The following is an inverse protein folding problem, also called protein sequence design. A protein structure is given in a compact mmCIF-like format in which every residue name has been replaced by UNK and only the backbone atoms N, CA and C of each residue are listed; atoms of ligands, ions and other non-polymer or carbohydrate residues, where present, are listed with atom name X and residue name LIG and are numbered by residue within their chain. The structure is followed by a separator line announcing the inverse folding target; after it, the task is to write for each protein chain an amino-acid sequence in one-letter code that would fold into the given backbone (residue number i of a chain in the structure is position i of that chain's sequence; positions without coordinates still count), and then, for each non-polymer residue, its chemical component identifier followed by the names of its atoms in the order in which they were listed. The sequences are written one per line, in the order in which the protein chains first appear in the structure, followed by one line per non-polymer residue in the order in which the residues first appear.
data_IF_058261574974
#
_entry.id   IF_058261574974
#
_cell.length_a   1.000
_cell.length_b   1.000
_cell.length_c   1.000
_cell.angle_alpha   90.00
_cell.angle_beta   90.00
_cell.angle_gamma   90.00
#
_symmetry.space_group_name_H-M   'P 1'
#
loop_
_entity.id
_entity.type
_entity.pdbx_description
1 polymer ?
#
# COMPACT_ATOMS: atom_id res chain seq x y z
N UNK A 1 15.59 -0.93 -8.70
CA UNK A 1 14.42 -1.30 -8.73
C UNK A 1 13.33 0.17 -8.99
N UNK A 2 13.69 1.08 -7.98
CA UNK A 2 13.47 2.31 -8.28
C UNK A 2 14.37 3.85 -8.73
N UNK A 3 15.56 3.06 -9.10
CA UNK A 3 16.36 3.62 -9.59
C UNK A 3 16.44 3.51 -11.01
N UNK A 4 16.19 2.21 -11.29
CA UNK A 4 16.85 1.74 -12.61
C UNK A 4 15.80 0.62 -13.18
N UNK A 5 14.42 0.67 -12.63
CA UNK A 5 13.62 -0.50 -13.12
C UNK A 5 13.72 -2.20 -12.10
N UNK A 6 12.85 -2.81 -12.60
CA UNK A 6 13.70 -4.32 -11.54
C UNK A 6 14.09 -5.07 -12.66
N UNK A 7 14.41 -4.82 -13.90
CA UNK A 7 15.26 -5.65 -15.10
C UNK A 7 16.98 -5.16 -14.80
N UNK A 8 16.88 -4.48 -13.82
CA UNK A 8 18.66 -4.00 -13.46
C UNK A 8 19.21 -4.58 -12.29
N UNK A 9 17.79 -4.92 -11.65
CA UNK A 9 18.02 -5.92 -10.48
C UNK A 9 18.63 -7.11 -10.32
N UNK A 10 20.00 -6.91 -10.39
CA UNK A 10 20.86 -8.19 -10.59
C UNK A 10 21.47 -8.44 -9.21
N UNK A 11 21.51 -9.93 -9.14
CA UNK A 11 22.16 -10.72 -7.44
C UNK A 11 23.23 -9.82 -7.25
N UNK A 12 24.44 -9.58 -8.23
CA UNK A 12 25.45 -9.06 -8.29
C UNK A 12 25.21 -7.31 -7.74
N UNK A 13 24.49 -6.41 -8.45
CA UNK A 13 24.11 -5.34 -8.30
C UNK A 13 23.69 -5.41 -7.03
N UNK A 14 22.44 -6.15 -6.84
CA UNK A 14 22.28 -5.97 -4.92
C UNK A 14 23.26 -6.00 -4.13
N UNK A 15 24.28 -7.26 -4.35
CA UNK A 15 25.32 -7.18 -3.56
C UNK A 15 26.62 -6.38 -3.65
N UNK A 16 26.76 -5.56 -4.52
CA UNK A 16 27.38 -4.16 -4.32
C UNK A 16 26.58 -3.57 -3.93
N UNK A 17 25.13 -2.67 -3.86
CA UNK A 17 24.49 -2.07 -3.34
C UNK A 17 24.76 -2.47 -1.89
N UNK A 18 24.44 -3.79 -1.51
CA UNK A 18 24.43 -3.94 0.28
C UNK A 18 25.77 -4.14 0.64
N UNK A 19 26.98 -4.08 -0.08
CA UNK A 19 28.33 -3.77 0.45
C UNK A 19 28.40 -4.95 0.83
N UNK A 20 27.84 -6.30 0.11
CA UNK A 20 27.90 -7.80 0.46
C UNK A 20 28.74 -8.53 -0.62
N UNK A 21 29.20 -9.77 -0.54
CA UNK A 21 30.19 -10.59 -1.75
C UNK A 21 28.89 -10.98 -2.32
N UNK A 22 28.55 -11.27 -3.72
CA UNK A 22 27.07 -11.99 -4.73
C UNK A 22 27.14 -13.55 -3.85
N UNK A 23 27.98 -14.47 -3.73
CA UNK A 23 27.79 -15.60 -3.28
C UNK A 23 26.95 -15.41 -1.85
N UNK A 24 26.78 -14.67 -0.96
CA UNK A 24 26.02 -14.13 0.18
C UNK A 24 24.66 -14.04 -0.24
N UNK A 25 24.42 -13.45 -1.14
CA UNK A 25 22.69 -12.90 -1.48
C UNK A 25 22.40 -14.38 -1.99
N UNK A 26 23.05 -15.15 -3.52
CA UNK A 26 22.54 -16.19 -3.44
C UNK A 26 22.46 -17.66 -2.34
N UNK A 27 23.69 -17.60 -1.43
CA UNK A 27 23.29 -18.63 -0.33
C UNK A 27 21.55 -18.23 0.51
N UNK A 28 21.68 -16.78 0.85
CA UNK A 28 20.40 -16.46 1.46
C UNK A 28 19.38 -16.78 0.29
N UNK A 29 19.58 -16.45 -0.72
CA UNK A 29 18.22 -16.18 -2.08
C UNK A 29 18.76 -16.75 -2.99
N UNK A 30 18.41 -18.35 -3.25
CA UNK A 30 18.87 -19.18 -4.51
C UNK A 30 18.47 -18.18 -5.93
N UNK A 31 17.35 -17.64 -6.05
CA UNK A 31 16.93 -16.98 -7.26
C UNK A 31 16.50 -15.48 -6.79
N UNK A 32 16.24 -14.69 -7.77
CA UNK A 32 16.07 -13.25 -7.89
C UNK A 32 14.74 -13.27 -7.68
N UNK A 33 13.64 -14.48 -7.98
CA UNK A 33 12.13 -14.44 -7.71
C UNK A 33 12.19 -14.65 -6.00
N UNK A 34 12.70 -15.76 -5.11
CA UNK A 34 12.90 -15.64 -3.51
C UNK A 34 13.37 -14.14 -3.16
N UNK A 35 14.18 -13.55 -3.57
CA UNK A 35 14.48 -12.21 -2.85
C UNK A 35 13.99 -11.51 -3.34
N UNK A 36 13.33 -11.40 -4.15
CA UNK A 36 11.67 -10.56 -4.75
C UNK A 36 10.94 -10.58 -3.91
N UNK A 37 10.41 -11.89 -3.43
CA UNK A 37 9.13 -12.79 -2.65
C UNK A 37 9.53 -11.92 -0.78
N UNK A 38 11.00 -12.08 -0.24
CA UNK A 38 11.16 -11.68 0.33
C UNK A 38 11.27 -10.27 0.86
N UNK A 39 11.59 -9.67 0.09
CA UNK A 39 11.31 -8.20 0.00
C UNK A 39 10.24 -7.89 -0.11
N UNK A 40 9.25 -8.22 -0.76
CA UNK A 40 7.52 -8.00 -0.78
C UNK A 40 6.83 -8.04 0.23
N UNK A 41 7.29 -9.53 1.42
CA UNK A 41 6.82 -9.84 2.51
C UNK A 41 7.73 -8.88 3.31
N UNK A 42 8.59 -8.37 3.62
CA UNK A 42 9.30 -7.77 4.80
C UNK A 42 8.59 -6.77 4.10
N UNK A 43 8.27 -6.26 3.03
CA UNK A 43 7.47 -4.61 2.90
C UNK A 43 5.98 -4.62 3.10
N UNK A 44 5.57 -5.75 3.37
CA UNK A 44 4.41 -6.05 3.52
C UNK A 44 3.75 -5.97 5.22
N UNK A 45 5.02 -6.56 5.81
CA UNK A 45 4.61 -6.86 7.16
C UNK A 45 5.15 -5.36 7.82
N UNK A 46 5.89 -4.31 7.72
CA UNK A 46 6.01 -3.37 7.82
C UNK A 46 4.82 -2.03 7.13
N UNK A 47 3.95 -2.58 6.64
CA UNK A 47 2.81 -1.56 6.19
C UNK A 47 2.02 -2.19 6.76
N UNK A 48 1.50 -3.39 6.82
CA UNK A 48 0.39 -3.98 7.98
C UNK A 48 0.58 -3.73 9.52
N UNK A 49 1.63 -3.14 9.48
CA UNK A 49 2.01 -3.05 11.20
C UNK A 49 1.52 -1.77 11.27
N UNK A 50 1.81 -0.59 10.18
CA UNK A 50 1.41 0.59 9.96
C UNK A 50 0.07 1.21 10.08
N UNK A 51 -0.50 -0.49 9.46
CA UNK A 51 -2.14 0.15 9.10
C UNK A 51 -2.65 -0.23 10.21
N UNK A 52 -2.34 -1.05 11.29
CA UNK A 52 -2.60 -1.56 12.47
C UNK A 52 -2.48 0.05 13.12
N UNK A 53 -1.77 0.15 13.84
CA UNK A 53 -1.23 1.66 14.23
C UNK A 53 -1.91 2.39 14.12
N UNK A 54 -2.52 2.93 12.56
CA UNK A 54 -2.95 3.65 12.36
C UNK A 54 -4.39 3.44 12.47
N UNK A 55 -4.89 2.23 12.52
CA UNK A 55 -6.16 1.61 12.62
C UNK A 55 -6.66 1.73 14.18
N UNK A 56 -5.85 1.63 15.35
CA UNK A 56 -5.47 1.93 16.33
C UNK A 56 -5.28 3.41 16.92
N UNK A 57 -4.96 4.53 16.29
CA UNK A 57 -4.59 5.69 16.61
C UNK A 57 -5.56 6.78 16.91
N UNK A 58 -5.84 7.96 16.70
CA UNK A 58 -6.08 9.13 17.30
C UNK A 58 -7.42 9.22 16.07
N UNK A 59 -6.99 9.19 15.07
CA UNK A 59 -7.22 9.49 13.55
C UNK A 59 -7.12 8.77 12.56
N UNK A 60 -8.05 7.35 12.77
CA UNK A 60 -7.85 6.42 12.14
C UNK A 60 -8.00 6.56 11.01
N UNK A 61 -8.97 7.12 10.43
CA UNK A 61 -9.03 7.26 8.59
C UNK A 61 -8.11 8.56 8.06
N UNK A 62 -7.60 9.51 8.50
CA UNK A 62 -7.03 10.44 8.37
C UNK A 62 -5.22 9.65 8.21
N UNK A 63 -4.97 8.90 9.08
CA UNK A 63 -3.85 8.12 8.94
C UNK A 63 -3.70 6.83 7.88
N UNK A 64 -5.18 5.85 7.63
CA UNK A 64 -4.89 5.21 6.51
C UNK A 64 -5.55 6.01 4.89
N UNK A 65 -5.79 7.26 4.68
CA UNK A 65 -5.33 8.16 3.80
C UNK A 65 -4.13 8.46 3.54
N UNK A 66 -3.18 8.96 4.48
CA UNK A 66 -2.09 9.01 4.35
C UNK A 66 -1.12 7.90 3.88
N UNK A 67 -1.10 6.74 4.49
CA UNK A 67 -0.15 5.23 4.41
C UNK A 67 -1.02 5.24 2.92
N UNK A 68 -1.94 5.43 2.23
CA UNK A 68 -2.56 5.09 1.09
C UNK A 68 -1.83 5.86 -0.52
N UNK A 69 -2.01 7.17 -0.07
CA UNK A 69 -0.93 8.20 -0.50
C UNK A 69 0.46 8.78 -0.45
N UNK A 70 0.80 7.33 0.30
CA UNK A 70 2.38 7.70 0.58
C UNK A 70 3.46 7.04 -0.60
N UNK A 71 4.92 7.44 -0.98
CA UNK A 71 5.22 7.31 -2.12
C UNK A 71 5.54 5.45 -1.78
N UNK A 72 5.01 4.68 -1.99
CA UNK A 72 4.87 3.41 -1.89
C UNK A 72 4.83 3.40 -3.02
N UNK A 73 3.63 3.67 -3.99
CA UNK A 73 3.15 3.53 -5.31
C UNK A 73 4.34 3.22 -6.08
N UNK A 74 5.29 4.00 -6.63
CA UNK A 74 6.28 3.33 -7.56
C UNK A 74 6.93 1.77 -7.28
N UNK A 75 7.58 2.01 -5.97
CA UNK A 75 7.93 0.43 -5.94
C UNK A 75 6.58 -0.42 -5.92
N UNK A 76 5.13 -0.19 -5.83
CA UNK A 76 4.07 -1.45 -5.77
C UNK A 76 3.89 -1.66 -7.11
N UNK A 77 4.22 -0.21 -8.14
CA UNK A 77 3.84 -0.81 -9.96
C UNK A 77 5.33 -1.64 -10.02
N UNK A 78 6.50 -1.73 -9.72
CA UNK A 78 7.43 -2.34 -9.87
C UNK A 78 7.43 -3.59 -9.20
N UNK A 79 6.58 -3.83 -8.36
CA UNK A 79 6.33 -5.76 -8.04
C UNK A 79 4.83 -5.46 -8.77
N UNK A 80 4.33 -5.31 -9.45
CA UNK A 80 2.94 -5.58 -10.02
C UNK A 80 3.53 -5.65 -11.49
N UNK A 81 4.50 -4.96 -11.94
CA UNK A 81 5.15 -5.29 -13.11
C UNK A 81 5.88 -6.57 -12.94
N UNK A 82 6.02 -6.84 -12.50
CA UNK A 82 7.39 -8.18 -11.75
C UNK A 82 5.89 -9.33 -12.00
N UNK A 83 4.77 -9.32 -11.05
CA UNK A 83 4.06 -10.42 -10.76
C UNK A 83 3.02 -10.55 -12.15
N UNK A 84 3.36 -9.68 -13.12
CA UNK A 84 2.63 -10.59 -14.77
C UNK A 84 3.06 -12.01 -15.23
N UNK A 85 4.19 -11.91 -14.91
CA UNK A 85 4.77 -13.01 -15.29
C UNK A 85 5.66 -14.21 -14.09
N UNK A 86 5.57 -13.92 -12.95
CA UNK A 86 5.51 -14.76 -11.55
C UNK A 86 4.47 -14.78 -10.63
N UNK A 87 3.83 -16.36 -10.73
CA UNK A 87 3.20 -16.61 -10.08
C UNK A 87 3.44 -16.39 -8.36
N UNK A 88 4.60 -16.72 -8.01
CA UNK A 88 4.57 -16.60 -6.65
C UNK A 88 4.63 -15.49 -5.98
N UNK A 89 4.96 -14.14 -7.08
CA UNK A 89 4.68 -12.32 -6.31
C UNK A 89 3.60 -12.75 -6.36
N UNK A 90 3.35 -13.22 -7.70
CA UNK A 90 1.12 -12.79 -7.62
C UNK A 90 0.14 -13.54 -6.51
N UNK A 91 0.92 -14.42 -5.58
CA UNK A 91 0.17 -15.15 -4.78
C UNK A 91 0.60 -14.03 -3.61
N UNK A 92 2.17 -13.91 -3.30
CA UNK A 92 1.96 -12.97 -2.21
C UNK A 92 1.48 -11.12 -2.23
N UNK A 93 1.44 -10.86 -3.66
CA UNK A 93 0.93 -9.51 -3.79
C UNK A 93 -0.83 -9.41 -3.34
N UNK A 94 -1.27 -10.86 -3.79
CA UNK A 94 -3.16 -10.96 -3.58
C UNK A 94 -2.97 -11.31 -1.93
N UNK A 95 -2.28 -11.91 -1.07
CA UNK A 95 -2.36 -12.28 -0.08
C UNK A 95 -2.36 -10.75 0.58
N UNK A 96 -1.23 -10.75 0.71
CA UNK A 96 -1.07 -9.13 1.26
C UNK A 96 -2.10 -7.93 0.76
N UNK A 97 -2.99 -7.94 -0.35
CA UNK A 97 -3.73 -6.66 -0.58
C UNK A 97 -5.70 -7.52 0.35
N UNK A 98 -5.52 -8.64 0.38
CA UNK A 98 -6.82 -8.97 0.87
C UNK A 98 -6.19 -8.48 2.26
N UNK A 99 -5.51 -9.42 3.23
CA UNK A 99 -4.99 -9.08 4.41
C UNK A 99 -5.44 -7.49 4.44
N UNK A 100 -5.11 -6.59 3.68
CA UNK A 100 -4.74 -5.03 3.98
C UNK A 100 -6.03 -4.26 3.53
N UNK A 101 -7.04 -5.37 2.72
CA UNK A 101 -8.12 -5.10 2.73
C UNK A 101 -9.25 -4.66 3.86
N UNK A 102 -9.22 -6.19 4.59
CA UNK A 102 -9.81 -6.43 5.72
C UNK A 102 -9.56 -5.47 6.85
N UNK A 103 -8.52 -5.23 7.26
CA UNK A 103 -8.15 -3.60 7.55
C UNK A 103 -8.90 -2.46 7.31
N UNK A 104 -9.10 -2.01 6.25
CA UNK A 104 -9.27 -0.93 5.64
C UNK A 104 -11.09 -1.04 5.98
N UNK A 105 -11.39 -2.36 5.57
CA UNK A 105 -12.97 -2.35 5.73
C UNK A 105 -13.21 -2.13 7.07
N UNK A 106 -12.81 -2.72 8.01
CA UNK A 106 -12.77 -2.86 9.28
C UNK A 106 -12.78 -1.27 10.04
N UNK A 107 -11.78 -0.90 9.94
CA UNK A 107 -11.96 0.86 10.24
C UNK A 107 -13.14 1.66 9.46
N UNK A 108 -13.66 1.38 8.43
CA UNK A 108 -14.55 1.93 7.37
C UNK A 108 -15.62 1.72 8.03
N UNK A 109 -16.13 0.06 8.53
CA UNK A 109 -17.34 0.09 9.16
C UNK A 109 -17.38 0.85 10.84
N UNK A 110 -16.46 0.98 11.34
CA UNK A 110 -16.29 1.36 12.63
C UNK A 110 -16.84 2.71 13.06
N UNK A 111 -16.37 3.51 11.57
CA UNK A 111 -16.38 4.79 11.10
C UNK A 111 -17.51 4.93 11.21
N UNK A 112 -18.63 4.28 10.09
CA UNK A 112 -19.65 4.30 9.30
C UNK A 112 -20.62 4.28 10.56
N UNK A 113 -20.50 3.03 11.45
CA UNK A 113 -21.30 3.04 12.68
C UNK A 113 -21.64 3.86 13.47
N UNK A 114 -20.26 4.72 13.64
CA UNK A 114 -20.09 5.38 14.82
C UNK A 114 -20.99 6.75 14.13
N UNK A 115 -21.01 6.80 13.10
CA UNK A 115 -21.70 8.02 12.47
C UNK A 115 -22.96 8.06 12.06
N UNK A 116 -23.59 6.87 12.40
CA UNK A 116 -25.08 6.31 12.21
C UNK A 116 -25.86 5.80 10.18
N UNK A 117 -24.26 5.79 9.66
CA UNK A 117 -24.85 5.89 8.29
C UNK A 117 -25.15 4.26 8.19
N UNK A 118 -26.08 4.53 7.05
CA UNK A 118 -26.48 2.53 6.77
C UNK A 118 -25.27 1.83 5.91
N UNK A 119 -24.99 0.70 6.64
CA UNK A 119 -23.67 -0.06 6.00
C UNK A 119 -24.76 -1.16 4.59
N UNK A 120 -25.55 -0.78 4.86
CA UNK A 120 -26.36 -1.73 3.37
C UNK A 120 -26.94 -0.77 2.59
N UNK A 121 -26.98 0.80 2.18
CA UNK A 121 -26.89 1.70 1.45
C UNK A 121 -24.99 1.99 0.96
N UNK A 122 -24.02 1.98 2.03
CA UNK A 122 -22.88 2.45 2.17
C UNK A 122 -22.19 1.07 2.73
N UNK A 123 -21.58 -0.10 1.66
CA UNK A 123 -21.20 -1.26 2.35
C UNK A 123 -19.73 -0.51 2.71
N UNK A 124 -19.07 -0.84 4.24
CA UNK A 124 -17.62 -0.35 4.15
C UNK A 124 -16.89 -1.04 3.19
N UNK A 125 -16.91 -1.85 2.78
CA UNK A 125 -15.66 -2.56 1.50
C UNK A 125 -15.64 -1.84 0.61
N UNK A 126 -16.96 -1.49 0.34
CA UNK A 126 -17.12 -0.60 -0.96
C UNK A 126 -16.34 0.88 -0.91
N UNK A 127 -16.95 1.40 0.22
CA UNK A 127 -16.36 2.99 0.72
C UNK A 127 -15.12 2.45 0.90
N UNK A 128 -14.07 2.00 1.50
CA UNK A 128 -12.62 1.46 1.57
C UNK A 128 -11.81 1.36 0.47
N UNK A 129 -12.93 0.91 -0.53
CA UNK A 129 -12.19 0.75 -1.87
C UNK A 129 -12.21 1.86 -3.12
N UNK A 130 -13.36 2.24 -2.74
CA UNK A 130 -13.35 4.14 -3.17
C UNK A 130 -12.03 4.89 -2.57
N UNK A 131 -12.01 5.46 -1.72
CA UNK A 131 -10.94 6.03 -1.05
C UNK A 131 -9.29 5.57 -1.40
N UNK A 132 -9.35 4.47 -0.99
CA UNK A 132 -8.13 3.76 -1.11
C UNK A 132 -7.72 3.95 -2.93
N UNK A 133 -8.46 4.32 -3.86
CA UNK A 133 -8.18 3.82 -5.25
C UNK A 133 -8.31 5.02 -5.52
N UNK A 134 -9.38 5.89 -4.71
CA UNK A 134 -8.46 7.54 -5.07
C UNK A 134 -7.18 8.03 -4.57
N UNK A 135 -6.46 7.46 -3.45
CA UNK A 135 -5.35 7.76 -3.08
C UNK A 135 -4.43 6.93 -3.64
N UNK A 136 -4.14 5.99 -4.02
CA UNK A 136 -3.27 4.99 -5.03
C UNK A 136 -3.27 6.03 -6.40
N UNK A 137 -4.70 6.55 -7.25
CA UNK A 137 -4.41 7.23 -8.26
C UNK A 137 -3.89 8.50 -8.57
N UNK A 138 -4.08 8.89 -7.46
CA UNK A 138 -3.07 10.44 -7.36
C UNK A 138 -2.02 10.65 -6.72
N UNK A 139 -1.55 9.18 -5.83
CA UNK A 139 0.04 9.07 -5.64
C UNK A 139 0.56 8.39 -7.01
N UNK A 140 0.12 7.81 -8.12
CA UNK A 140 0.52 7.47 -9.27
C UNK A 140 0.47 8.75 -10.02
N UNK A 141 -0.42 9.29 -10.21
CA UNK A 141 -0.21 10.38 -11.07
C UNK A 141 0.62 11.51 -10.88
N UNK A 142 0.71 11.76 -9.57
CA UNK A 142 2.09 12.74 -9.00
C UNK A 142 3.43 12.44 -9.54
N UNK A 143 3.64 10.98 -9.35
CA UNK A 143 4.62 10.21 -9.73
C UNK A 143 4.95 10.70 -11.09
N UNK A 144 3.86 10.77 -11.89
CA UNK A 144 4.00 10.87 -13.93
C UNK A 144 3.95 12.37 -13.83
N UNK A 145 4.52 13.48 -12.55
CA UNK A 145 4.18 14.82 -12.71
C UNK A 145 2.67 15.55 -13.42
N UNK A 146 1.59 14.49 -13.34
CA UNK A 146 -0.18 14.97 -13.83
C UNK A 146 -0.44 15.45 -12.42
N UNK A 147 -1.18 16.64 -12.26
CA UNK A 147 -1.85 17.46 -11.02
C UNK A 147 -2.90 17.52 -10.91
N UNK A 148 -3.53 17.91 -11.73
CA UNK A 148 -4.86 18.22 -12.50
C UNK A 148 -6.22 17.57 -11.30
N UNK A 149 -6.73 18.26 -10.87
CA UNK A 149 -7.84 17.93 -10.11
C UNK A 149 -7.13 17.14 -8.59
N UNK A 150 -5.88 17.36 -8.50
CA UNK A 150 -5.26 16.20 -6.96
C UNK A 150 -5.73 17.21 -5.87
N UNK A 151 -5.06 18.59 -5.94
CA UNK A 151 -5.60 19.36 -4.89
C UNK A 151 -7.27 19.77 -4.59
N UNK A 152 -8.03 19.34 -5.42
CA UNK A 152 -9.48 19.34 -5.38
C UNK A 152 -9.95 17.82 -4.82
N UNK A 153 -9.27 16.69 -4.88
CA UNK A 153 -9.49 14.99 -4.50
C UNK A 153 -9.36 15.48 -3.15
N UNK A 154 -8.20 15.25 -2.55
CA UNK A 154 -7.41 15.84 -1.75
C UNK A 154 -8.50 16.71 -0.53
N UNK A 155 -8.98 18.25 -0.68
CA UNK A 155 -9.46 18.69 0.29
C UNK A 155 -11.03 18.39 0.11
N UNK A 156 -11.25 17.55 -0.80
CA UNK A 156 -12.23 16.65 -0.85
C UNK A 156 -12.71 15.75 0.45
N UNK A 157 -11.81 14.23 -0.05
CA UNK A 157 -11.69 13.33 1.02
C UNK A 157 -11.42 14.44 2.40
N UNK A 158 -10.12 14.86 2.46
CA UNK A 158 -9.94 15.39 3.96
C UNK A 158 -11.06 16.43 4.72
N UNK A 159 -12.08 16.65 4.04
CA UNK A 159 -13.31 17.06 4.24
C UNK A 159 -14.46 15.86 4.84
N UNK A 160 -14.70 15.15 3.87
CA UNK A 160 -15.15 14.04 4.72
C UNK A 160 -14.86 13.14 5.57
N UNK A 161 -13.34 12.63 5.47
CA UNK A 161 -12.68 12.24 6.92
C UNK A 161 -12.65 12.95 7.85
N UNK A 162 -12.58 13.98 7.99
CA UNK A 162 -13.03 14.95 9.23
C UNK A 162 -14.45 14.97 9.95
N UNK A 163 -15.44 14.75 9.07
CA UNK A 163 -16.56 14.76 8.94
C UNK A 163 -16.75 12.96 9.83
N UNK A 164 -16.29 11.84 9.02
CA UNK A 164 -16.72 10.49 9.91
C UNK A 164 -15.70 9.93 10.42
N UNK A 165 -14.25 10.77 11.09
CA UNK A 165 -13.45 10.36 11.96
C UNK A 165 -14.20 9.85 13.38
N UNK A 166 -13.98 8.32 13.75
CA UNK A 166 -14.76 8.04 15.08
C UNK A 166 -14.19 8.64 15.94
N UNK A 167 -14.32 9.30 17.13
CA UNK A 167 -14.07 10.37 18.38
C UNK A 167 -13.74 8.88 19.37
N UNK A 168 -12.39 8.64 19.37
CA UNK A 168 -11.92 8.08 20.03
C UNK A 168 -11.07 9.03 21.53
N UNK A 169 -11.84 8.91 22.35
CA UNK A 169 -11.38 9.28 23.72
C UNK A 169 -10.60 8.81 24.29
#
# INVERSE_FOLDING_TARGET
MLEEGYAAATSRRVAARAGVKPALVHYYFPSMDELYVAVLRAGAEVNLARQRDAADGAEPLHEMWRLNSATGAQLWMEFMALANHREALRAEIAAYADRFRQLEEAAMADALRAHGVDTAEFPPVVMSMIVASLARIVALEQGLGISRGHTEAEQFVERYLSRFEPHRG
#
